data_IF_071387804219
#
_entry.id   IF_071387804219
#
_cell.length_a   1.000
_cell.length_b   1.000
_cell.length_c   1.000
_cell.angle_alpha   90.00
_cell.angle_beta   90.00
_cell.angle_gamma   90.00
#
_symmetry.space_group_name_H-M   'P 1'
#
loop_
_entity.id
_entity.type
_entity.pdbx_description
1 polymer ?
#
# COMPACT_ATOMS: atom_id res chain seq x y z
N UNK A 1 18.47 21.19 -2.34
CA UNK A 1 17.73 20.30 -2.81
C UNK A 1 16.53 21.54 -3.17
N UNK A 2 16.95 22.03 -4.89
CA UNK A 2 16.36 22.83 -5.21
C UNK A 2 15.14 22.42 -5.94
N UNK A 3 14.09 22.51 -5.30
CA UNK A 3 12.68 22.38 -5.87
C UNK A 3 11.88 22.87 -6.86
N UNK A 4 11.86 22.12 -8.32
CA UNK A 4 11.75 23.11 -9.57
C UNK A 4 9.96 22.61 -9.58
N UNK A 5 9.17 23.83 -9.61
CA UNK A 5 7.55 23.69 -9.86
C UNK A 5 7.56 24.10 -11.27
N UNK A 6 6.91 23.20 -11.78
CA UNK A 6 6.23 22.65 -13.36
C UNK A 6 5.01 22.74 -13.37
N UNK A 7 4.18 23.95 -14.06
CA UNK A 7 2.57 24.01 -14.42
C UNK A 7 2.42 23.15 -15.53
N UNK A 8 1.94 21.81 -15.76
CA UNK A 8 1.52 20.90 -16.85
C UNK A 8 -0.04 20.89 -16.89
N UNK A 9 -0.12 21.11 -18.31
CA UNK A 9 -1.26 20.94 -18.39
C UNK A 9 -1.92 19.26 -19.30
N UNK A 10 -2.04 18.33 -19.21
CA UNK A 10 -1.98 17.07 -19.43
C UNK A 10 -2.91 17.06 -21.02
N UNK A 11 -3.48 17.80 -20.98
CA UNK A 11 -4.23 18.08 -22.65
C UNK A 11 -3.45 18.70 -23.90
N UNK A 12 -2.06 19.27 -23.37
CA UNK A 12 -1.00 19.55 -24.62
C UNK A 12 0.22 18.80 -24.09
N UNK A 13 0.43 17.76 -25.22
CA UNK A 13 1.46 16.87 -25.06
C UNK A 13 2.71 17.83 -25.26
N UNK A 14 2.90 19.13 -25.72
CA UNK A 14 4.35 19.96 -25.27
C UNK A 14 4.37 20.42 -24.33
N UNK A 15 3.18 20.64 -23.28
CA UNK A 15 3.91 20.66 -22.33
C UNK A 15 4.34 19.85 -20.93
N UNK A 16 4.45 18.25 -21.09
CA UNK A 16 4.94 17.59 -20.38
C UNK A 16 6.48 17.65 -20.49
N UNK A 17 6.79 17.53 -20.13
CA UNK A 17 8.48 17.44 -19.71
C UNK A 17 9.09 16.69 -20.36
N UNK A 18 9.83 16.52 -21.27
CA UNK A 18 10.70 15.50 -21.98
C UNK A 18 11.02 14.48 -20.77
N UNK A 19 10.87 13.08 -21.18
CA UNK A 19 10.86 12.26 -20.42
C UNK A 19 13.00 11.99 -20.53
N UNK A 20 13.17 12.17 -18.80
CA UNK A 20 14.76 11.94 -18.79
C UNK A 20 14.35 10.54 -18.98
N UNK A 21 15.14 9.91 -19.88
CA UNK A 21 15.50 8.09 -19.61
C UNK A 21 17.05 8.15 -19.75
N UNK A 22 17.85 7.82 -19.03
CA UNK A 22 18.94 7.23 -18.90
C UNK A 22 19.06 6.20 -19.73
N UNK A 23 19.57 5.84 -21.24
CA UNK A 23 19.04 4.55 -21.94
C UNK A 23 20.48 3.80 -21.32
N UNK A 24 21.90 4.44 -21.08
CA UNK A 24 22.69 3.77 -20.49
C UNK A 24 22.81 2.62 -19.43
N UNK A 25 21.86 3.34 -18.68
CA UNK A 25 21.41 2.48 -16.97
C UNK A 25 20.16 1.93 -17.81
N UNK A 26 19.39 2.02 -18.57
CA UNK A 26 18.45 1.28 -18.92
C UNK A 26 18.98 -0.10 -20.21
N UNK A 27 19.88 -0.12 -21.12
CA UNK A 27 20.80 -0.88 -21.61
C UNK A 27 21.01 -2.14 -20.81
N UNK A 28 22.09 -1.36 -19.69
CA UNK A 28 22.96 -2.06 -18.52
C UNK A 28 22.25 -2.61 -17.45
N UNK A 29 20.49 -2.58 -17.41
CA UNK A 29 19.93 -3.46 -16.65
C UNK A 29 19.65 -4.31 -16.92
N UNK A 30 20.35 -5.75 -16.25
CA UNK A 30 20.01 -7.26 -16.57
C UNK A 30 18.88 -7.71 -16.02
N UNK A 31 18.28 -8.71 -16.78
CA UNK A 31 16.62 -9.40 -15.58
C UNK A 31 17.68 -9.59 -14.35
N UNK A 32 18.33 -9.76 -14.08
CA UNK A 32 18.50 -10.43 -12.42
C UNK A 32 18.16 -9.12 -11.67
N UNK A 33 19.19 -7.54 -12.02
CA UNK A 33 19.05 -6.57 -11.64
C UNK A 33 17.28 -6.63 -11.30
N UNK A 34 16.50 -6.25 -12.42
CA UNK A 34 14.92 -6.40 -12.20
C UNK A 34 14.28 -7.25 -11.57
N UNK A 35 14.95 -8.31 -11.30
CA UNK A 35 14.46 -9.34 -10.14
C UNK A 35 14.50 -9.08 -8.41
N UNK A 36 15.65 -8.41 -8.77
CA UNK A 36 16.49 -7.87 -7.17
C UNK A 36 15.36 -6.89 -6.66
N UNK A 37 15.60 -5.76 -7.67
CA UNK A 37 14.46 -4.56 -7.38
C UNK A 37 12.86 -4.82 -7.24
N UNK A 38 12.43 -6.24 -8.15
CA UNK A 38 11.14 -6.05 -7.89
C UNK A 38 10.67 -6.95 -6.43
N UNK A 39 11.63 -7.92 -6.08
CA UNK A 39 11.75 -8.27 -4.98
C UNK A 39 12.29 -7.32 -3.50
N UNK A 40 12.87 -6.30 -4.00
CA UNK A 40 12.53 -5.16 -2.85
C UNK A 40 11.36 -4.50 -2.76
N UNK A 41 10.98 -4.07 -3.92
CA UNK A 41 9.59 -3.20 -4.27
C UNK A 41 8.58 -3.85 -3.60
N UNK A 42 8.51 -5.01 -3.75
CA UNK A 42 7.74 -6.32 -3.05
C UNK A 42 7.54 -6.51 -1.38
N UNK A 43 8.90 -6.71 -1.01
CA UNK A 43 9.07 -6.41 0.59
C UNK A 43 8.78 -5.20 1.06
N UNK A 44 9.06 -3.77 0.52
CA UNK A 44 8.66 -2.99 0.81
C UNK A 44 7.18 -2.67 1.10
N UNK A 45 6.28 -2.78 0.02
CA UNK A 45 5.19 -2.78 -0.20
C UNK A 45 4.40 -3.65 0.50
N UNK A 46 5.27 -5.06 1.46
CA UNK A 46 4.22 -5.76 2.05
C UNK A 46 4.57 -5.16 3.72
N UNK A 47 5.73 -4.32 3.71
CA UNK A 47 5.90 -4.00 5.37
C UNK A 47 4.91 -3.26 5.53
N UNK A 48 4.82 -1.77 4.02
CA UNK A 48 3.87 -0.79 4.43
C UNK A 48 2.22 -1.24 4.50
N UNK A 49 2.04 -2.77 3.94
CA UNK A 49 0.48 -2.67 4.06
C UNK A 49 0.58 -3.29 5.66
N UNK A 50 1.47 -4.94 5.95
CA UNK A 50 1.63 -4.43 7.54
C UNK A 50 1.49 -3.32 8.24
N UNK A 51 2.20 -2.06 8.28
CA UNK A 51 1.88 -0.98 9.31
C UNK A 51 0.70 -0.51 8.48
N UNK A 52 0.07 -0.17 7.53
CA UNK A 52 -1.59 0.44 7.21
C UNK A 52 -2.54 -0.46 8.29
N UNK A 53 -2.56 -1.90 8.16
CA UNK A 53 -3.18 -2.43 8.80
C UNK A 53 -3.00 -2.49 10.13
N UNK A 54 -2.09 -2.59 10.97
CA UNK A 54 -1.79 -2.40 12.20
C UNK A 54 -2.12 -0.78 12.83
N UNK A 55 -2.00 0.26 11.67
CA UNK A 55 -2.49 1.80 11.98
C UNK A 55 -4.14 1.80 11.90
N UNK A 56 -4.71 1.45 11.23
CA UNK A 56 -6.22 1.38 11.22
C UNK A 56 -6.98 0.49 12.39
N UNK A 57 -6.13 -0.78 12.86
CA UNK A 57 -6.34 -1.41 14.09
C UNK A 57 -6.71 -0.52 15.05
N UNK A 58 -5.17 0.16 15.32
CA UNK A 58 -5.09 0.72 16.15
C UNK A 58 -5.48 2.42 16.59
N UNK A 59 -6.37 2.18 15.52
CA UNK A 59 -6.76 3.94 15.59
C UNK A 59 -8.09 3.53 16.26
N UNK A 60 -8.82 2.86 16.02
CA UNK A 60 -10.20 1.90 16.33
C UNK A 60 -10.02 1.57 17.42
N UNK A 61 -8.92 1.40 18.36
CA UNK A 61 -8.92 1.23 19.78
C UNK A 61 -8.84 -0.47 20.10
N UNK A 62 -9.24 -1.46 18.94
CA UNK A 62 -9.13 -2.91 19.43
C UNK A 62 -8.17 -3.54 19.23
N UNK A 63 -7.98 -4.69 20.57
CA UNK A 63 -6.95 -5.68 20.32
C UNK A 63 -7.07 -6.59 19.08
N UNK A 64 -5.95 -7.32 18.44
CA UNK A 64 -6.10 -8.12 17.19
C UNK A 64 -7.18 -9.21 17.34
N UNK A 65 -7.69 -9.31 18.26
CA UNK A 65 -9.31 -10.19 18.54
C UNK A 65 -10.13 -9.65 18.16
N UNK A 66 -10.29 -8.42 18.80
CA UNK A 66 -11.28 -7.77 18.56
C UNK A 66 -11.37 -7.45 17.22
N UNK A 67 -10.55 -6.85 16.39
CA UNK A 67 -10.28 -6.73 14.89
C UNK A 67 -10.90 -7.86 13.82
N UNK A 68 -10.17 -8.52 14.26
CA UNK A 68 -11.06 -10.42 13.82
C UNK A 68 -12.16 -10.34 13.86
N UNK A 69 -12.38 -10.61 15.30
CA UNK A 69 -14.07 -10.88 15.07
C UNK A 69 -14.85 -9.66 14.27
N UNK A 70 -14.52 -8.40 14.34
CA UNK A 70 -15.25 -7.55 13.41
C UNK A 70 -15.40 -7.57 12.11
N UNK A 71 -14.18 -8.21 12.08
CA UNK A 71 -14.21 -8.06 10.27
C UNK A 71 -14.28 -9.34 9.89
N UNK A 72 -14.55 -10.30 10.60
CA UNK A 72 -14.86 -12.11 10.27
C UNK A 72 -13.99 -12.56 10.12
N UNK A 73 -12.57 -12.82 10.42
CA UNK A 73 -11.46 -13.52 9.84
C UNK A 73 -10.68 -14.09 11.31
N UNK A 74 -10.25 -15.25 10.90
CA UNK A 74 -8.89 -15.86 12.40
C UNK A 74 -7.77 -14.33 12.78
N UNK A 75 -7.77 -14.51 14.04
CA UNK A 75 -7.13 -13.77 14.89
C UNK A 75 -5.37 -13.92 13.88
N UNK A 76 -5.43 -15.43 13.72
CA UNK A 76 -3.58 -15.28 12.99
C UNK A 76 -3.90 -14.36 11.53
N UNK A 77 -5.04 -14.44 10.82
CA UNK A 77 -5.00 -13.71 9.34
C UNK A 77 -4.57 -12.23 10.27
N UNK A 78 -5.08 -11.76 10.64
CA UNK A 78 -4.71 -10.21 11.42
C UNK A 78 -3.44 -10.03 11.68
N UNK A 79 -2.69 -11.26 12.48
CA UNK A 79 -1.43 -11.16 12.81
C UNK A 79 -0.66 -11.60 11.42
N UNK A 80 -0.74 -12.07 10.66
CA UNK A 80 0.02 -12.16 9.78
C UNK A 80 0.05 -10.97 8.79
N UNK A 81 -0.82 -10.31 8.71
CA UNK A 81 -1.45 -9.42 7.79
C UNK A 81 -0.08 -8.33 8.74
N UNK A 82 -0.27 -7.99 9.91
CA UNK A 82 0.58 -6.87 10.57
C UNK A 82 1.92 -7.46 10.49
N UNK A 83 2.09 -8.54 10.92
CA UNK A 83 3.59 -8.81 10.61
C UNK A 83 4.23 -9.04 9.49
N UNK A 84 3.46 -8.43 8.45
CA UNK A 84 3.79 -8.99 6.82
C UNK A 84 4.48 -10.07 6.09
N UNK A 85 3.64 -11.12 7.06
CA UNK A 85 4.01 -12.61 6.60
C UNK A 85 3.02 -12.87 5.04
N UNK A 86 2.05 -12.21 5.54
CA UNK A 86 0.49 -12.15 4.27
C UNK A 86 0.58 -10.82 3.78
N UNK A 87 0.00 -10.59 2.58
CA UNK A 87 -0.78 -9.02 1.97
C UNK A 87 -2.38 -9.67 2.17
N UNK A 88 -3.41 -8.90 2.56
CA UNK A 88 -4.85 -8.37 2.97
C UNK A 88 -4.93 -8.61 1.02
N UNK A 89 -5.59 -9.45 0.71
CA UNK A 89 -6.08 -9.37 -0.69
C UNK A 89 -7.52 -8.21 -1.08
N UNK A 90 -7.36 -8.30 -2.50
CA UNK A 90 -8.80 -7.51 -2.82
C UNK A 90 -9.58 -6.55 -1.60
N UNK A 91 -10.95 -7.74 -1.37
CA UNK A 91 -11.78 -7.36 -0.87
C UNK A 91 -11.19 -6.56 0.37
N UNK A 92 -10.22 -7.38 1.15
CA UNK A 92 -9.68 -6.83 2.80
C UNK A 92 -9.01 -5.52 2.60
N UNK A 93 -7.95 -6.01 1.72
CA UNK A 93 -7.60 -4.14 1.37
C UNK A 93 -8.65 -3.08 1.43
N UNK A 94 -9.78 -2.76 0.77
CA UNK A 94 -10.90 -2.15 0.49
C UNK A 94 -11.50 -2.31 2.06
N UNK A 95 -11.98 -3.43 2.35
CA UNK A 95 -12.62 -3.09 3.88
C UNK A 95 -11.40 -2.17 4.86
N UNK A 96 -10.45 -2.55 4.62
CA UNK A 96 -9.42 -1.83 5.32
C UNK A 96 -9.22 -0.61 4.96
N UNK A 97 -9.43 0.09 3.81
CA UNK A 97 -9.61 1.41 3.51
C UNK A 97 -10.72 2.16 3.48
N UNK A 98 -11.90 1.25 4.07
CA UNK A 98 -13.41 1.84 4.34
C UNK A 98 -13.08 2.07 5.82
N UNK A 99 -12.66 1.32 6.25
CA UNK A 99 -12.44 1.36 8.06
C UNK A 99 -11.69 2.66 8.20
N UNK A 100 -10.64 2.39 7.42
CA UNK A 100 -9.62 3.94 7.99
C UNK A 100 -10.14 5.30 7.72
N UNK A 101 -11.08 5.35 6.47
CA UNK A 101 -11.50 6.63 5.74
C UNK A 101 -13.14 7.28 6.69
N UNK A 102 -13.72 5.59 6.76
CA UNK A 102 -15.11 6.21 6.99
C UNK A 102 -15.54 4.94 8.24
N UNK A 103 -14.80 4.93 9.86
CA UNK A 103 -14.98 3.67 10.78
C UNK A 103 -16.51 3.77 11.18
N UNK A 104 -17.36 4.59 11.24
CA UNK A 104 -18.39 4.93 11.81
C UNK A 104 -19.68 4.10 11.26
N UNK A 105 -19.46 4.25 9.39
CA UNK A 105 -20.20 3.76 8.29
C UNK A 105 -19.89 2.07 8.76
N UNK A 106 -18.32 2.29 8.51
CA UNK A 106 -18.43 0.63 8.55
C UNK A 106 -18.52 0.17 9.65
N UNK A 107 -18.63 0.09 10.56
CA UNK A 107 -18.80 -0.47 12.32
C UNK A 107 -19.99 -0.47 12.32
N UNK A 108 -20.62 0.42 12.00
CA UNK A 108 -22.28 0.41 11.95
C UNK A 108 -22.65 -0.89 10.99
N UNK A 109 -22.36 -1.19 9.90
CA UNK A 109 -22.46 -2.53 9.46
C UNK A 109 -22.20 -3.56 9.72
N UNK A 110 -20.44 -3.42 10.29
CA UNK A 110 -19.87 -4.77 11.00
C UNK A 110 -20.32 -5.17 12.07
N UNK A 111 -21.16 -6.30 12.40
CA UNK A 111 -21.14 -7.17 13.83
C UNK A 111 -20.35 -7.11 14.63
#
# INVERSE_FOLDING_TARGET
>A
MTRTRVKIDPGRRRDLPAGRVNYEVLDATTERDIAAQQRQDEAEAMRDMAKFARRVRKRLGFTQQEFARRIDVPQETIRNWEQGKRRPTGAAKALLRVLDKAPEAALFVLR
#
